data_IF_723969822992
#
_entry.id   IF_723969822992
#
_cell.length_a   1.000
_cell.length_b   1.000
_cell.length_c   1.000
_cell.angle_alpha   90.00
_cell.angle_beta   90.00
_cell.angle_gamma   90.00
#
_symmetry.space_group_name_H-M   'P 1'
#
loop_
_entity.id
_entity.type
_entity.pdbx_description
1 polymer ?
#
# COMPACT_ATOMS: atom_id res chain seq x y z
N UNK A 1 5.93 4.80 -1.66
CA UNK A 1 5.63 3.94 -2.61
C UNK A 1 6.60 3.42 -3.66
N UNK A 2 6.92 4.53 -4.54
CA UNK A 2 7.58 4.51 -5.57
C UNK A 2 9.06 3.30 -4.88
N UNK A 3 9.83 4.02 -3.74
CA UNK A 3 10.49 3.15 -3.06
C UNK A 3 10.12 1.95 -3.21
N UNK A 4 9.07 1.51 -2.93
CA UNK A 4 8.88 0.02 -1.97
C UNK A 4 8.86 -0.73 -3.89
N UNK A 5 7.86 -0.26 -4.39
CA UNK A 5 7.55 -0.97 -5.80
C UNK A 5 9.23 -1.19 -6.50
N UNK A 6 10.07 -0.19 -6.49
CA UNK A 6 11.32 -0.22 -7.19
C UNK A 6 11.84 -1.28 -6.76
N UNK A 7 12.25 -1.57 -5.06
CA UNK A 7 12.79 -2.19 -4.67
C UNK A 7 12.62 -4.06 -4.72
N UNK A 8 11.18 -3.82 -4.49
CA UNK A 8 10.46 -5.42 -4.38
C UNK A 8 10.57 -6.06 -6.00
N UNK A 9 10.63 -5.02 -7.24
CA UNK A 9 10.85 -5.38 -8.37
C UNK A 9 12.41 -5.66 -8.61
N UNK A 10 13.37 -5.02 -7.94
CA UNK A 10 14.58 -5.39 -8.49
C UNK A 10 14.66 -6.79 -7.92
N UNK A 11 14.41 -7.08 -6.76
CA UNK A 11 14.66 -8.17 -5.61
C UNK A 11 13.71 -9.42 -6.38
N UNK A 12 12.33 -9.65 -7.26
CA UNK A 12 12.05 -10.45 -7.89
C UNK A 12 11.68 -10.30 -8.73
N UNK A 13 12.61 -9.97 -9.26
CA UNK A 13 12.71 -9.38 -10.93
C UNK A 13 11.34 -9.39 -11.90
N UNK A 14 10.95 -8.50 -11.44
CA UNK A 14 9.24 -8.07 -11.99
C UNK A 14 9.43 -7.07 -12.93
N UNK A 15 8.76 -7.39 -13.81
CA UNK A 15 8.65 -6.07 -14.94
C UNK A 15 7.92 -4.77 -15.06
N UNK A 16 6.77 -5.23 -14.09
CA UNK A 16 6.21 -3.55 -14.10
C UNK A 16 5.53 -4.19 -12.46
N UNK A 17 5.55 -2.99 -11.51
CA UNK A 17 4.80 -2.53 -10.22
C UNK A 17 4.42 -1.35 -10.53
N UNK A 18 2.66 -1.41 -10.19
CA UNK A 18 2.04 -0.14 -9.93
C UNK A 18 1.14 0.31 -9.16
N UNK A 19 1.32 1.03 -8.21
CA UNK A 19 0.42 1.45 -6.76
C UNK A 19 -0.67 2.70 -6.79
N UNK A 20 -1.80 2.35 -6.65
CA UNK A 20 -2.62 3.62 -6.61
C UNK A 20 -3.08 3.52 -5.29
N UNK A 21 -3.44 4.44 -4.42
CA UNK A 21 -4.16 4.56 -3.24
C UNK A 21 -4.93 6.26 -2.80
N UNK A 22 -6.33 5.77 -2.76
CA UNK A 22 -7.05 6.56 -2.76
C UNK A 22 -7.20 7.63 -1.98
N UNK A 23 -7.53 8.78 -2.18
CA UNK A 23 -7.30 9.65 -1.00
C UNK A 23 -8.90 10.36 -1.15
N UNK A 24 -9.16 11.06 0.35
CA UNK A 24 -10.68 11.96 0.21
C UNK A 24 -11.41 10.92 1.06
N UNK A 25 -13.07 10.93 0.51
CA UNK A 25 -13.88 10.22 0.44
C UNK A 25 -14.07 9.23 -0.36
N UNK A 26 -13.98 7.73 0.35
CA UNK A 26 -13.90 6.66 -0.46
C UNK A 26 -15.11 6.04 0.48
N UNK A 27 -16.26 5.66 -0.71
CA UNK A 27 -17.34 5.04 -0.11
C UNK A 27 -17.32 2.82 0.16
N UNK A 28 -18.40 3.14 1.04
CA UNK A 28 -18.60 1.20 0.78
C UNK A 28 -18.40 0.69 -0.25
N UNK A 29 -17.47 -0.50 -0.08
CA UNK A 29 -17.51 -1.08 -1.35
C UNK A 29 -16.12 -0.55 -2.59
N UNK A 30 -15.85 0.64 -2.82
CA UNK A 30 -15.16 1.12 -3.67
C UNK A 30 -13.50 0.66 -3.24
N UNK A 31 -12.81 0.56 -4.18
CA UNK A 31 -11.40 0.66 -3.63
C UNK A 31 -10.39 1.51 -3.58
N UNK A 32 -9.93 1.26 -2.19
CA UNK A 32 -9.11 1.94 -1.19
C UNK A 32 -7.65 1.81 -1.42
N UNK A 33 -7.21 0.82 -2.32
CA UNK A 33 -5.93 0.77 -2.95
C UNK A 33 -5.89 -0.14 -4.07
N UNK A 34 -5.09 -0.17 -4.62
CA UNK A 34 -4.45 -1.17 -6.02
C UNK A 34 -3.38 -1.56 -6.17
N UNK A 35 -2.97 -2.61 -5.85
CA UNK A 35 -1.50 -2.91 -6.47
C UNK A 35 -1.79 -4.05 -7.50
N UNK A 36 -0.98 -3.50 -8.83
CA UNK A 36 -0.76 -4.13 -9.97
C UNK A 36 0.93 -4.25 -10.18
N UNK A 37 0.90 -6.03 -10.29
CA UNK A 37 2.46 -6.76 -10.74
C UNK A 37 2.10 -7.57 -12.22
N UNK A 38 3.40 -7.52 -12.95
CA UNK A 38 3.63 -8.10 -13.87
C UNK A 38 4.62 -8.47 -14.05
N UNK A 39 5.17 -9.87 -14.57
CA UNK A 39 6.18 -10.89 -14.31
C UNK A 39 6.00 -11.84 -15.10
N UNK A 40 7.40 -12.39 -15.62
CA UNK A 40 7.33 -13.56 -16.61
C UNK A 40 6.60 -14.97 -15.63
N UNK A 41 6.44 -14.92 -14.68
CA UNK A 41 6.22 -16.43 -13.81
C UNK A 41 4.93 -15.83 -12.64
N UNK A 42 4.15 -16.32 -12.39
CA UNK A 42 3.04 -16.29 -11.45
C UNK A 42 3.13 -16.65 -10.53
N UNK A 43 4.24 -17.25 -9.85
CA UNK A 43 4.43 -16.89 -8.23
C UNK A 43 5.65 -15.93 -7.91
N UNK A 44 6.40 -15.38 -8.91
CA UNK A 44 7.28 -13.62 -8.70
C UNK A 44 6.42 -12.77 -8.49
N UNK A 45 5.13 -12.83 -9.37
CA UNK A 45 4.27 -11.53 -9.42
C UNK A 45 3.59 -11.61 -7.86
N UNK A 46 2.97 -13.14 -7.52
CA UNK A 46 2.08 -13.07 -6.56
C UNK A 46 3.04 -12.89 -5.12
N UNK A 47 4.02 -13.31 -5.14
CA UNK A 47 5.34 -12.41 -3.75
C UNK A 47 5.47 -11.23 -4.19
N UNK A 48 5.55 -10.51 -4.93
CA UNK A 48 5.68 -8.87 -5.07
C UNK A 48 5.12 -8.31 -4.80
N UNK A 49 3.34 -9.13 -5.36
CA UNK A 49 2.19 -8.21 -4.92
C UNK A 49 2.06 -8.10 -3.70
N UNK A 50 2.35 -9.42 -2.93
CA UNK A 50 2.13 -9.70 -1.37
C UNK A 50 3.02 -8.45 -0.35
N UNK A 51 3.88 -8.58 -1.12
CA UNK A 51 5.32 -7.72 -0.51
C UNK A 51 4.95 -6.05 -0.54
N UNK A 52 4.58 -5.66 -1.78
CA UNK A 52 4.49 -4.49 -1.69
C UNK A 52 3.09 -3.87 -1.10
N UNK A 53 2.02 -4.46 -1.02
CA UNK A 53 0.68 -4.27 0.08
C UNK A 53 1.55 -4.24 1.35
N UNK A 54 1.77 -5.20 2.03
CA UNK A 54 2.63 -5.92 3.07
C UNK A 54 3.30 -4.18 3.89
N UNK A 55 3.95 -3.66 3.24
CA UNK A 55 5.29 -2.62 2.98
C UNK A 55 4.28 -1.69 3.13
N UNK A 56 3.59 -1.32 1.94
CA UNK A 56 2.71 -0.17 1.90
C UNK A 56 1.83 -0.12 3.19
N UNK A 57 1.29 -1.09 3.94
CA UNK A 57 0.58 -0.65 5.10
C UNK A 57 1.34 -0.42 6.53
N UNK A 58 2.17 -1.11 6.24
CA UNK A 58 3.35 -0.58 7.17
C UNK A 58 4.07 0.26 7.81
N UNK A 59 4.28 0.82 6.18
CA UNK A 59 4.96 2.34 6.16
C UNK A 59 4.21 3.41 5.72
N UNK A 60 3.17 3.76 5.13
CA UNK A 60 2.59 4.66 4.49
C UNK A 60 2.02 5.55 5.10
N UNK A 61 2.09 7.08 5.53
CA UNK A 61 1.41 8.02 6.42
C UNK A 61 0.31 8.05 5.85
N UNK A 62 -0.66 7.29 6.58
CA UNK A 62 -2.11 7.18 5.52
C UNK A 62 -3.55 7.30 6.66
N UNK A 63 -4.22 7.32 7.27
CA UNK A 63 -5.13 7.05 8.58
C UNK A 63 -6.26 7.15 7.58
N UNK A 64 -7.00 6.30 8.40
CA UNK A 64 -8.50 6.30 8.03
C UNK A 64 -9.41 7.17 9.13
N UNK A 65 -9.96 7.85 8.37
CA UNK A 65 -11.29 8.68 9.45
C UNK A 65 -12.52 8.12 8.60
N UNK A 66 -13.63 7.05 9.80
CA UNK A 66 -14.58 6.21 9.40
C UNK A 66 -15.80 7.18 9.64
N UNK A 67 -16.85 7.69 8.60
CA UNK A 67 -17.82 8.88 8.90
C UNK A 67 -18.88 7.49 9.40
N UNK A 68 -19.95 7.78 10.01
CA UNK A 68 -21.02 7.16 10.79
C UNK A 68 -22.36 8.17 10.32
N UNK A 69 -23.27 7.81 10.82
CA UNK A 69 -24.84 8.03 10.85
C UNK A 69 -24.53 9.64 11.75
N UNK A 70 -23.81 8.88 13.17
CA UNK A 70 -23.51 10.09 14.60
C UNK A 70 -22.59 10.16 15.28
N UNK A 71 -21.60 9.94 14.07
CA UNK A 71 -20.16 11.10 13.93
C UNK A 71 -18.78 10.56 13.14
N UNK A 72 -17.89 10.70 13.40
CA UNK A 72 -16.57 10.54 12.75
C UNK A 72 -15.43 9.49 13.83
N UNK A 73 -15.07 8.65 13.47
CA UNK A 73 -13.47 8.12 14.09
C UNK A 73 -12.33 7.82 13.19
N UNK A 74 -11.34 7.87 14.22
CA UNK A 74 -10.27 8.08 13.52
C UNK A 74 -10.01 6.49 13.69
N UNK A 75 -9.23 5.57 12.65
CA UNK A 75 -8.81 4.64 12.76
C UNK A 75 -7.20 4.42 13.29
N UNK A 76 -7.19 3.99 14.40
CA UNK A 76 -5.82 3.87 14.72
C UNK A 76 -4.33 3.00 13.68
N UNK A 77 -3.68 4.19 13.44
CA UNK A 77 -2.58 4.13 12.59
C UNK A 77 -1.70 3.04 12.73
N UNK A 78 -0.76 2.39 12.32
CA UNK A 78 0.81 1.50 12.48
C UNK A 78 1.61 3.39 12.07
N UNK A 79 2.13 3.22 13.81
CA UNK A 79 3.49 3.97 13.56
C UNK A 79 4.26 3.84 12.58
N UNK A 80 4.39 5.10 11.55
CA UNK A 80 6.05 4.98 10.96
C UNK A 80 7.22 4.88 11.58
N UNK A 81 8.01 4.18 11.68
CA UNK A 81 8.98 3.85 12.67
C UNK A 81 10.48 5.39 11.97
N UNK A 82 10.26 6.58 12.60
CA UNK A 82 11.47 7.63 12.34
C UNK A 82 12.72 7.20 12.38
N UNK A 83 13.05 7.20 10.88
CA UNK A 83 14.54 7.20 10.81
C UNK A 83 14.92 8.18 11.09
N UNK A 84 15.71 8.35 12.53
CA UNK A 84 17.07 9.38 12.59
C UNK A 84 17.78 9.36 11.98
N UNK A 85 17.65 11.08 11.53
CA UNK A 85 19.04 10.96 10.14
C UNK A 85 20.19 11.54 11.30
N UNK A 86 21.17 11.21 10.94
CA UNK A 86 22.62 11.20 10.64
C UNK A 86 23.05 12.74 9.96
#
# INVERSE_FOLDING_TARGET
>A
IARIARETGAELQCSHIGVRHSLGRVAVGEASVLVRVSAGHRDQAFRACRRVIDELKAQAPIWKRECWSDGTTWQDGTPVPVKESE
#
